data_IF_391336397043
#
_entry.id   IF_391336397043
#
_cell.length_a   1.000
_cell.length_b   1.000
_cell.length_c   1.000
_cell.angle_alpha   90.00
_cell.angle_beta   90.00
_cell.angle_gamma   90.00
#
_symmetry.space_group_name_H-M   'P 1'
#
loop_
_entity.id
_entity.type
_entity.pdbx_description
1 polymer ?
#
# COMPACT_ATOMS: atom_id res chain seq x y z
N UNK A 1 5.63 16.94 9.11
CA UNK A 1 6.77 17.06 7.63
C UNK A 1 6.55 16.01 7.01
N UNK A 2 7.18 15.00 7.48
CA UNK A 2 7.32 13.57 7.09
C UNK A 2 6.26 12.43 6.84
N UNK A 3 5.09 12.64 7.44
CA UNK A 3 4.02 12.55 6.54
C UNK A 3 3.43 12.73 5.50
N UNK A 4 3.34 13.78 5.42
CA UNK A 4 2.75 14.73 3.93
C UNK A 4 3.98 14.05 2.97
N UNK A 5 5.00 14.13 3.67
CA UNK A 5 6.19 13.46 1.81
C UNK A 5 5.70 12.54 1.64
N UNK A 6 5.42 11.14 2.74
CA UNK A 6 5.14 9.80 2.21
C UNK A 6 3.87 9.52 1.84
N UNK A 7 2.86 10.64 2.11
CA UNK A 7 1.36 10.57 0.85
C UNK A 7 1.52 11.31 0.10
N UNK A 8 2.56 12.16 -0.38
CA UNK A 8 3.10 12.80 -1.38
C UNK A 8 3.68 12.27 -2.63
N UNK A 9 4.64 11.56 -2.18
CA UNK A 9 5.17 9.96 -2.90
C UNK A 9 4.15 9.01 -3.49
N UNK A 10 3.59 8.98 -2.57
CA UNK A 10 2.51 7.68 -2.79
C UNK A 10 1.51 8.18 -3.60
N UNK A 11 0.69 9.68 -3.75
CA UNK A 11 -0.10 9.96 -4.51
C UNK A 11 0.46 10.49 -6.06
N UNK A 12 1.83 10.75 -6.32
CA UNK A 12 2.65 10.83 -7.69
C UNK A 12 2.87 10.05 -8.24
N UNK A 13 2.46 8.84 -7.33
CA UNK A 13 2.93 7.41 -8.51
C UNK A 13 1.34 7.10 -9.02
N UNK A 14 0.37 7.18 -8.08
CA UNK A 14 -1.16 6.79 -8.39
C UNK A 14 -1.62 8.14 -9.44
N UNK A 15 -1.07 9.06 -9.42
CA UNK A 15 -1.47 10.83 -10.49
C UNK A 15 -0.97 9.79 -12.03
N UNK A 16 0.07 9.68 -11.89
CA UNK A 16 1.19 8.60 -13.16
C UNK A 16 0.42 8.09 -13.49
N UNK A 17 0.06 6.95 -12.81
CA UNK A 17 -0.87 5.71 -13.06
C UNK A 17 -2.15 6.23 -13.65
N UNK A 18 -2.72 7.13 -13.11
CA UNK A 18 -4.11 7.65 -13.66
C UNK A 18 -4.12 8.39 -14.97
N UNK A 19 -3.22 9.18 -15.07
CA UNK A 19 -3.20 9.87 -16.69
C UNK A 19 -2.41 8.72 -17.71
N UNK A 20 -1.74 8.43 -17.08
CA UNK A 20 -0.80 7.68 -18.35
C UNK A 20 -2.21 6.55 -18.74
N UNK A 21 -2.38 5.89 -17.98
CA UNK A 21 -3.37 4.68 -17.73
C UNK A 21 -4.94 4.65 -17.54
N UNK A 22 -5.04 5.45 -16.88
CA UNK A 22 -6.58 5.71 -16.32
C UNK A 22 -7.25 6.72 -17.75
N UNK A 23 -6.74 7.74 -17.51
CA UNK A 23 -6.81 8.84 -18.40
C UNK A 23 -6.84 7.98 -20.30
N UNK A 24 -5.20 7.77 -20.21
CA UNK A 24 -5.57 7.28 -21.81
C UNK A 24 -6.66 6.13 -22.32
N UNK A 25 -7.11 5.17 -21.56
CA UNK A 25 -8.03 4.03 -21.60
C UNK A 25 -9.22 5.19 -21.51
N UNK A 26 -10.02 5.67 -21.05
CA UNK A 26 -10.92 6.34 -20.83
C UNK A 26 -11.01 7.52 -22.35
N UNK A 27 -10.18 8.11 -22.34
CA UNK A 27 -10.16 9.00 -23.83
C UNK A 27 -9.81 8.21 -25.47
N UNK A 28 -9.77 6.99 -25.20
CA UNK A 28 -9.83 5.93 -26.67
C UNK A 28 -10.58 4.92 -26.11
N UNK A 29 -12.03 5.52 -25.94
CA UNK A 29 -12.92 4.32 -25.78
C UNK A 29 -12.81 2.74 -26.95
N UNK A 30 -12.39 3.10 -28.43
CA UNK A 30 -12.16 2.57 -29.57
C UNK A 30 -11.46 1.84 -29.71
N UNK A 31 -10.02 2.09 -28.31
CA UNK A 31 -8.84 1.17 -27.86
C UNK A 31 -9.46 -0.26 -26.68
N UNK A 32 -9.87 -1.08 -27.96
CA UNK A 32 -10.32 -2.51 -26.73
C UNK A 32 -8.77 -3.65 -26.62
N UNK A 33 -9.16 -3.83 -25.27
CA UNK A 33 -8.42 -4.94 -25.06
C UNK A 33 -8.63 -6.00 -25.58
N UNK A 34 -7.42 -6.61 -26.47
CA UNK A 34 -7.57 -7.74 -27.23
C UNK A 34 -6.97 -9.12 -26.59
N UNK A 35 -7.83 -9.93 -26.45
CA UNK A 35 -7.18 -10.95 -25.90
C UNK A 35 -7.67 -12.49 -26.28
N UNK A 36 -7.25 -13.27 -27.02
CA UNK A 36 -7.91 -14.87 -27.52
C UNK A 36 -8.93 -14.17 -28.82
N UNK A 37 -8.52 -13.04 -29.81
CA UNK A 37 -9.90 -12.82 -30.68
C UNK A 37 -10.93 -11.81 -30.25
N UNK A 38 -10.95 -11.39 -28.83
CA UNK A 38 -12.30 -10.69 -28.02
C UNK A 38 -11.55 -9.54 -27.72
N UNK A 39 -12.60 -8.83 -28.62
CA UNK A 39 -12.20 -6.74 -28.12
C UNK A 39 -13.13 -6.52 -26.93
N UNK A 40 -12.48 -6.54 -25.32
CA UNK A 40 -13.30 -6.03 -24.49
C UNK A 40 -12.71 -4.57 -23.86
N UNK A 41 -13.71 -3.96 -23.65
CA UNK A 41 -13.77 -2.15 -23.70
C UNK A 41 -12.84 -2.73 -22.02
N UNK A 42 -12.43 -1.13 -21.62
CA UNK A 42 -11.66 -1.52 -20.51
C UNK A 42 -12.74 -0.77 -19.23
N UNK A 43 -12.27 -1.37 -17.65
CA UNK A 43 -12.98 -1.07 -17.12
C UNK A 43 -12.36 -0.53 -15.76
N UNK A 44 -13.27 -0.48 -14.67
CA UNK A 44 -11.94 -0.19 -13.72
C UNK A 44 -11.57 -1.01 -12.75
N UNK A 45 -11.92 -2.05 -13.24
CA UNK A 45 -11.08 -3.58 -12.35
C UNK A 45 -9.97 -3.75 -12.96
N UNK A 46 -10.36 -3.37 -14.21
CA UNK A 46 -8.69 -3.44 -15.34
C UNK A 46 -7.61 -2.10 -14.85
N UNK A 47 -8.07 -1.44 -14.72
CA UNK A 47 -7.33 0.05 -15.44
C UNK A 47 -6.65 0.43 -13.62
N UNK A 48 -7.20 0.41 -12.74
CA UNK A 48 -6.95 0.99 -11.42
C UNK A 48 -5.98 0.30 -11.08
N UNK A 49 -4.76 0.93 -10.14
CA UNK A 49 -3.66 0.88 -9.76
C UNK A 49 -3.15 -1.02 -9.39
N UNK A 50 -4.24 -1.33 -8.44
CA UNK A 50 -4.21 -2.53 -7.69
C UNK A 50 -4.60 -3.52 -8.44
N UNK A 51 -5.45 -3.58 -9.73
CA UNK A 51 -5.49 -4.52 -10.59
C UNK A 51 -5.50 -4.96 -11.82
N UNK A 52 -4.59 -3.69 -12.09
CA UNK A 52 -3.69 -3.93 -13.12
C UNK A 52 -1.88 -4.46 -12.55
N UNK A 53 -1.33 -5.67 -12.96
CA UNK A 53 -0.09 -6.05 -12.97
C UNK A 53 0.75 -5.17 -13.59
N UNK A 54 0.72 -3.66 -13.39
CA UNK A 54 1.35 -2.63 -14.15
C UNK A 54 2.72 -2.14 -13.46
N UNK A 55 3.68 -1.81 -14.35
CA UNK A 55 5.05 -1.34 -13.80
C UNK A 55 4.64 -0.51 -12.46
N UNK A 56 3.85 0.62 -12.80
CA UNK A 56 3.41 1.76 -11.71
C UNK A 56 3.07 0.68 -10.25
N UNK A 57 2.35 -0.60 -10.39
CA UNK A 57 2.14 -0.76 -9.09
C UNK A 57 2.94 -1.52 -8.56
N UNK A 58 4.38 -2.36 -9.21
CA UNK A 58 5.20 -2.99 -9.04
C UNK A 58 5.90 -1.63 -8.10
N UNK A 59 6.25 -0.82 -8.88
CA UNK A 59 7.05 0.25 -7.99
C UNK A 59 6.43 0.88 -6.73
N UNK A 60 4.61 1.08 -7.06
CA UNK A 60 4.04 1.62 -5.25
C UNK A 60 4.35 0.69 -4.20
N UNK A 61 4.46 -0.97 -4.63
CA UNK A 61 4.31 -2.13 -3.70
C UNK A 61 5.79 -2.14 -3.64
N UNK A 62 7.21 -1.52 -4.64
CA UNK A 62 8.24 -1.67 -3.56
C UNK A 62 8.82 -0.34 -3.02
N UNK A 63 7.98 0.89 -3.33
CA UNK A 63 8.65 1.72 -2.32
C UNK A 63 7.76 1.93 -1.41
N UNK A 64 6.04 0.98 -0.90
CA UNK A 64 5.57 1.10 -0.13
C UNK A 64 6.15 0.95 1.47
N UNK A 65 7.25 -0.10 1.58
CA UNK A 65 8.04 0.09 3.15
C UNK A 65 8.52 1.36 3.44
N UNK A 66 9.37 1.53 2.32
CA UNK A 66 9.68 3.05 2.64
C UNK A 66 9.07 4.27 3.00
N UNK A 67 7.81 4.48 2.06
CA UNK A 67 6.60 5.66 2.79
C UNK A 67 6.25 5.31 3.52
N UNK A 68 5.82 4.23 4.03
CA UNK A 68 4.84 3.86 5.77
C UNK A 68 6.19 3.42 7.03
N UNK A 69 7.03 3.79 6.25
CA UNK A 69 7.95 3.74 7.92
C UNK A 69 8.26 5.15 7.90
N UNK A 70 8.55 6.37 7.21
CA UNK A 70 9.06 7.62 6.74
C UNK A 70 8.55 8.48 7.71
N UNK A 71 7.00 8.54 8.01
CA UNK A 71 6.35 9.70 9.10
C UNK A 71 6.56 9.39 10.62
N UNK A 72 6.98 8.39 10.98
CA UNK A 72 7.32 8.21 12.33
C UNK A 72 8.92 6.84 12.46
N UNK A 73 9.46 6.63 11.78
CA UNK A 73 10.68 5.91 12.08
C UNK A 73 11.45 6.69 13.00
N UNK A 74 12.01 7.84 12.58
CA UNK A 74 12.70 8.62 13.32
C UNK A 74 12.11 9.45 14.58
N UNK A 75 10.89 9.41 15.18
CA UNK A 75 10.47 9.99 16.22
C UNK A 75 10.96 9.47 17.06
N UNK A 76 10.97 8.15 17.89
CA UNK A 76 11.20 7.42 19.22
C UNK A 76 12.82 7.67 19.26
N UNK A 77 13.58 7.76 17.94
CA UNK A 77 15.13 7.77 18.28
C UNK A 77 15.06 9.17 18.09
N UNK A 78 14.37 10.21 17.93
CA UNK A 78 14.64 11.55 18.28
C UNK A 78 14.28 11.84 19.74
N UNK A 79 13.17 11.28 20.11
CA UNK A 79 12.53 11.38 21.02
C UNK A 79 13.63 11.08 22.51
N UNK A 80 13.90 10.23 22.21
CA UNK A 80 14.73 9.41 23.09
C UNK A 80 16.11 10.55 23.08
N UNK A 81 16.53 10.83 21.72
CA UNK A 81 18.14 12.02 21.28
C UNK A 81 17.44 13.18 22.61
N UNK A 82 16.34 13.90 22.39
CA UNK A 82 16.22 14.61 22.93
C UNK A 82 15.52 14.74 24.45
N UNK A 83 15.72 13.87 25.07
CA UNK A 83 15.19 13.20 26.11
C UNK A 83 14.15 13.68 26.94
N UNK A 84 13.01 14.03 25.66
CA UNK A 84 11.66 14.09 26.18
C UNK A 84 11.05 12.69 26.60
N UNK A 85 11.22 11.68 26.39
CA UNK A 85 10.83 10.55 26.90
C UNK A 85 11.03 10.60 28.32
N UNK A 86 11.97 10.80 29.34
CA UNK A 86 11.95 11.52 30.49
C UNK A 86 10.87 12.33 30.84
N UNK A 87 10.17 13.09 30.17
CA UNK A 87 8.73 14.19 30.65
C UNK A 87 7.83 13.14 30.75
N UNK A 88 7.85 12.10 29.62
CA UNK A 88 6.45 11.46 29.59
C UNK A 88 6.49 10.50 31.24
N UNK A 89 7.77 9.67 30.73
CA UNK A 89 8.08 8.93 32.01
C UNK A 89 8.04 9.41 33.74
N UNK A 90 8.16 10.41 34.01
CA UNK A 90 7.46 11.25 34.70
C UNK A 90 5.93 12.10 35.05
N UNK A 91 5.24 11.07 34.27
CA UNK A 91 3.42 11.53 34.39
C UNK A 91 2.95 10.16 34.03
N UNK A 92 3.68 9.58 32.92
CA UNK A 92 2.70 8.24 32.61
C UNK A 92 3.70 7.05 32.94
N UNK A 93 2.61 6.02 33.15
CA UNK A 93 3.48 4.58 32.91
C UNK A 93 4.09 4.31 31.67
N UNK A 94 5.34 4.07 31.57
CA UNK A 94 5.56 3.68 30.32
C UNK A 94 5.13 2.72 29.41
N UNK A 95 4.49 1.80 29.99
CA UNK A 95 3.44 1.12 28.69
C UNK A 95 2.61 1.63 28.31
N UNK A 96 1.53 2.84 28.58
CA UNK A 96 0.91 3.47 28.27
C UNK A 96 1.83 4.52 27.45
N UNK A 97 2.63 5.05 26.85
CA UNK A 97 3.23 5.76 26.30
C UNK A 97 3.86 4.92 24.70
N UNK A 98 4.28 3.51 25.68
CA UNK A 98 4.71 2.89 23.75
C UNK A 98 3.32 2.51 23.07
N UNK A 99 2.25 1.61 24.27
CA UNK A 99 1.13 1.17 23.30
C UNK A 99 0.25 2.72 22.74
N UNK A 100 0.51 3.42 23.22
CA UNK A 100 -0.03 5.03 22.23
C UNK A 100 0.99 5.24 21.07
N UNK A 101 2.19 5.02 21.21
CA UNK A 101 3.04 5.21 20.18
C UNK A 101 2.82 4.26 19.18
N UNK A 102 3.10 2.77 19.61
CA UNK A 102 2.35 1.75 18.02
C UNK A 102 1.44 1.95 17.89
N UNK A 103 0.21 2.61 18.38
CA UNK A 103 -0.68 2.75 17.73
C UNK A 103 -0.65 4.08 16.88
N UNK A 104 -0.43 4.90 17.22
CA UNK A 104 0.15 5.91 16.42
C UNK A 104 0.74 5.16 14.81
N UNK A 105 1.81 4.59 15.48
CA UNK A 105 2.18 4.21 14.30
C UNK A 105 1.88 3.06 12.78
N UNK A 106 1.19 2.68 13.72
CA UNK A 106 0.48 1.09 13.05
C UNK A 106 -1.25 1.92 12.49
N UNK A 107 -1.44 2.88 12.71
CA UNK A 107 -2.78 3.41 12.25
C UNK A 107 -2.30 4.65 10.77
N UNK A 108 -0.81 5.41 11.28
CA UNK A 108 -0.30 6.58 9.98
C UNK A 108 0.32 5.45 9.44
N UNK A 109 0.90 4.42 9.59
CA UNK A 109 1.34 3.52 8.20
C UNK A 109 0.42 2.78 7.57
N UNK A 110 -0.76 2.12 7.83
CA UNK A 110 -2.26 1.70 7.36
C UNK A 110 -2.70 2.90 6.50
N UNK A 111 -2.43 4.23 7.03
CA UNK A 111 -3.08 5.22 6.22
C UNK A 111 -2.69 5.72 5.08
N UNK A 112 -1.07 5.74 4.80
CA UNK A 112 -0.65 5.92 4.21
C UNK A 112 -0.40 4.62 3.17
N UNK A 113 -0.63 3.66 3.53
CA UNK A 113 -0.67 2.32 2.22
C UNK A 113 -1.75 2.47 1.66
N UNK A 114 -3.20 2.90 1.87
CA UNK A 114 -4.08 2.93 2.00
C UNK A 114 -5.21 4.29 0.79
N UNK A 115 -4.44 5.23 1.58
CA UNK A 115 -4.97 6.29 0.87
C UNK A 115 -4.71 6.54 -0.42
N UNK A 116 -3.54 6.76 -1.23
CA UNK A 116 -3.26 6.72 -2.41
C UNK A 116 -4.13 5.67 -3.63
N UNK A 117 -4.01 4.51 -3.12
CA UNK A 117 -4.49 3.51 -3.78
C UNK A 117 -6.27 3.72 -3.77
N UNK A 118 -7.22 3.67 -2.72
CA UNK A 118 -8.15 4.40 -2.24
C UNK A 118 -8.66 5.50 -3.83
N UNK A 119 -7.84 6.62 -3.46
CA UNK A 119 -7.71 7.63 -3.97
C UNK A 119 -7.61 7.60 -5.78
N UNK A 120 -6.57 6.56 -6.36
CA UNK A 120 -6.60 6.34 -7.62
C UNK A 120 -8.04 5.44 -7.92
N UNK A 121 -8.57 4.26 -7.03
CA UNK A 121 -10.26 3.36 -7.31
C UNK A 121 -11.13 4.44 -7.35
N UNK A 122 -11.43 5.77 -6.56
CA UNK A 122 -12.23 6.77 -6.83
C UNK A 122 -11.99 7.29 -8.06
N UNK A 123 -10.95 7.64 -8.54
CA UNK A 123 -10.70 8.66 -9.75
C UNK A 123 -10.89 7.74 -10.92
N UNK A 124 -10.36 6.35 -10.77
CA UNK A 124 -11.02 5.62 -12.50
C UNK A 124 -12.23 5.01 -12.15
N UNK A 125 -12.70 5.46 -11.43
CA UNK A 125 -14.72 4.57 -11.40
C UNK A 125 -15.38 5.85 -11.51
N UNK A 126 -14.43 6.50 -11.32
CA UNK A 126 -15.50 8.26 -11.98
C UNK A 126 -15.37 8.33 -13.48
N UNK A 127 -14.44 7.54 -14.03
CA UNK A 127 -14.38 7.52 -16.18
C UNK A 127 -14.74 6.70 -16.09
N UNK A 128 -14.30 5.09 -15.77
CA UNK A 128 -14.52 3.94 -16.30
C UNK A 128 -15.85 3.19 -15.53
N UNK A 129 -16.41 2.44 -16.44
CA UNK A 129 -17.36 1.45 -16.23
C UNK A 129 -17.18 0.10 -15.84
N UNK A 130 -17.80 0.20 -14.51
CA UNK A 130 -17.39 -1.30 -13.57
C UNK A 130 -17.84 -2.24 -13.73
N UNK A 131 -17.48 -2.97 -15.03
CA UNK A 131 -18.15 -4.24 -15.49
C UNK A 131 -16.91 -5.14 -14.81
N UNK A 132 -17.67 -6.36 -14.95
CA UNK A 132 -16.71 -7.65 -14.68
C UNK A 132 -17.05 -8.69 -15.75
N UNK A 133 -15.84 -9.01 -16.24
CA UNK A 133 -15.79 -9.75 -17.54
C UNK A 133 -15.76 -10.97 -16.92
N UNK A 134 -17.14 -11.75 -16.98
CA UNK A 134 -16.86 -13.49 -16.35
C UNK A 134 -15.98 -14.44 -17.38
N UNK A 135 -15.31 -13.68 -18.08
CA UNK A 135 -13.99 -14.90 -18.52
C UNK A 135 -12.65 -14.70 -17.80
N UNK A 136 -12.55 -15.76 -16.86
CA UNK A 136 -11.72 -15.62 -15.49
C UNK A 136 -9.86 -15.90 -15.95
N UNK A 137 -9.60 -14.94 -16.89
CA UNK A 137 -8.25 -15.32 -17.05
C UNK A 137 -7.23 -13.81 -17.48
N UNK A 138 -8.38 -12.83 -16.88
CA UNK A 138 -7.42 -11.68 -16.71
C UNK A 138 -6.89 -10.79 -15.41
N UNK A 139 -7.32 -10.70 -14.68
CA UNK A 139 -6.66 -9.99 -13.42
C UNK A 139 -6.30 -11.24 -12.32
N UNK A 140 -7.27 -12.29 -12.44
CA UNK A 140 -6.90 -13.07 -11.07
C UNK A 140 -7.55 -14.51 -11.14
N UNK A 141 -6.41 -15.35 -10.94
CA UNK A 141 -6.57 -17.04 -10.86
C UNK A 141 -7.54 -17.23 -10.70
N UNK A 142 -8.22 -18.55 -10.93
CA UNK A 142 -8.81 -18.95 -10.34
C UNK A 142 -8.67 -19.91 -9.00
N UNK A 143 -7.57 -19.66 -8.25
CA UNK A 143 -6.72 -20.02 -7.10
C UNK A 143 -5.53 -18.85 -6.55
N UNK A 144 -6.14 -17.94 -6.82
CA UNK A 144 -6.02 -16.97 -5.80
C UNK A 144 -6.82 -16.83 -4.77
N UNK A 145 -6.28 -15.99 -3.19
CA UNK A 145 -6.86 -16.04 -2.60
C UNK A 145 -8.12 -14.89 -3.07
N UNK A 146 -9.62 -15.45 -2.41
CA UNK A 146 -10.90 -15.02 -2.51
C UNK A 146 -11.56 -14.83 -3.95
N UNK A 147 -11.00 -15.88 -4.75
CA UNK A 147 -11.25 -15.62 -6.12
C UNK A 147 -13.25 -15.67 -6.12
N UNK A 148 -13.67 -16.66 -5.16
CA UNK A 148 -14.96 -16.64 -5.98
C UNK A 148 -15.68 -15.36 -4.97
N UNK A 149 -15.19 -14.44 -3.90
CA UNK A 149 -15.90 -13.20 -3.76
C UNK A 149 -15.51 -12.06 -4.85
N UNK A 150 -14.42 -12.43 -4.82
CA UNK A 150 -14.14 -11.10 -6.48
C UNK A 150 -15.19 -11.40 -7.50
N UNK A 151 -15.42 -12.51 -8.14
CA UNK A 151 -16.46 -12.88 -9.00
C UNK A 151 -17.69 -12.63 -8.49
N UNK A 152 -18.39 -12.71 -7.53
CA UNK A 152 -19.90 -12.39 -6.79
C UNK A 152 -19.70 -11.04 -6.36
N UNK A 153 -19.15 -10.24 -5.56
CA UNK A 153 -19.28 -9.32 -4.91
C UNK A 153 -17.68 -8.37 -5.29
N UNK A 154 -17.49 -7.70 -6.04
CA UNK A 154 -16.06 -7.13 -6.77
C UNK A 154 -15.82 -6.11 -5.38
N UNK A 155 -16.67 -5.41 -5.14
CA UNK A 155 -16.29 -4.36 -3.89
C UNK A 155 -16.50 -4.78 -2.96
N UNK A 156 -16.52 -5.72 -2.14
CA UNK A 156 -16.64 -6.81 -0.92
C UNK A 156 -15.23 -7.09 -0.88
N UNK A 157 -14.76 -7.61 -2.39
CA UNK A 157 -13.03 -7.76 -2.54
C UNK A 157 -12.14 -6.85 -2.42
N UNK A 158 -12.74 -5.89 -2.74
CA UNK A 158 -12.11 -4.63 -3.07
C UNK A 158 -11.67 -3.94 -1.54
N UNK A 159 -12.97 -4.02 -0.42
CA UNK A 159 -12.70 -3.53 0.85
C UNK A 159 -11.98 -4.30 1.19
N UNK A 160 -12.25 -6.00 2.01
CA UNK A 160 -11.18 -6.92 2.20
C UNK A 160 -9.98 -6.52 1.71
N UNK A 161 -9.32 -6.01 0.44
CA UNK A 161 -7.95 -5.75 0.32
C UNK A 161 -7.23 -4.52 0.57
N UNK A 162 -8.30 -3.28 0.74
CA UNK A 162 -7.70 -2.28 1.50
C UNK A 162 -7.43 -2.66 3.28
N UNK A 163 -8.43 -3.47 3.68
CA UNK A 163 -8.37 -3.72 4.73
C UNK A 163 -6.89 -4.82 5.10
N UNK A 164 -6.60 -5.65 4.19
CA UNK A 164 -5.11 -5.96 4.31
C UNK A 164 -4.42 -5.42 4.22
N UNK A 165 -4.25 -4.58 2.86
CA UNK A 165 -3.12 -3.39 2.97
C UNK A 165 -3.09 -2.59 3.96
N UNK A 166 -4.02 -2.10 4.90
CA UNK A 166 -3.84 -0.98 5.91
C UNK A 166 -3.09 -2.30 7.12
N UNK A 167 -3.27 -3.45 7.20
CA UNK A 167 -2.70 -4.08 8.71
C UNK A 167 -1.66 -4.47 7.81
N UNK A 168 -1.16 -4.37 6.68
CA UNK A 168 0.37 -4.93 6.29
C UNK A 168 1.14 -3.51 6.17
N UNK A 169 0.73 -2.09 6.00
CA UNK A 169 1.08 -0.99 6.05
C UNK A 169 1.49 -0.71 7.58
N UNK A 170 0.64 -1.23 8.43
CA UNK A 170 0.58 -0.82 9.85
C UNK A 170 1.49 -2.26 10.38
N UNK A 171 2.19 -3.27 10.07
CA UNK A 171 2.77 -4.08 10.69
C UNK A 171 4.19 -3.88 10.36
N UNK A 172 4.00 -3.15 8.87
CA UNK A 172 5.68 -2.81 8.27
C UNK A 172 6.29 -1.67 9.28
N UNK A 173 5.31 -0.49 9.63
CA UNK A 173 5.44 0.93 10.61
C UNK A 173 5.89 0.30 11.83
N UNK A 174 5.56 -0.52 12.25
CA UNK A 174 5.73 -1.14 13.83
C UNK A 174 6.66 -1.81 14.12
N UNK A 175 7.24 -2.73 12.94
CA UNK A 175 8.40 -3.66 12.96
C UNK A 175 9.52 -2.59 12.94
N UNK A 176 9.49 -1.35 12.17
CA UNK A 176 10.45 -0.35 11.90
C UNK A 176 10.55 0.67 13.02
N UNK A 177 9.48 0.57 13.74
CA UNK A 177 9.83 1.14 15.39
C UNK A 177 9.86 0.18 16.59
N UNK A 178 10.11 -1.28 16.40
CA UNK A 178 10.50 -1.91 16.87
C UNK A 178 12.12 -2.14 16.72
N UNK A 179 12.88 -2.25 15.88
CA UNK A 179 14.06 -1.81 15.42
C UNK A 179 14.70 -0.92 16.08
N UNK A 180 14.03 0.57 16.11
CA UNK A 180 14.23 2.18 16.42
C UNK A 180 14.52 1.63 17.85
N UNK A 181 14.03 0.58 18.71
CA UNK A 181 14.53 1.06 20.18
C UNK A 181 15.62 0.11 20.35
N UNK A 182 16.38 -0.73 19.30
CA UNK A 182 17.52 -1.77 19.63
C UNK A 182 18.56 -0.82 18.85
N UNK A 183 18.69 0.22 17.17
CA UNK A 183 19.36 0.49 16.56
C UNK A 183 19.11 2.33 17.01
N UNK A 184 20.05 2.58 17.31
CA UNK A 184 20.72 3.96 16.88
C UNK A 184 21.27 4.72 16.00
N UNK A 185 20.59 4.12 14.66
CA UNK A 185 21.44 4.48 13.26
C UNK A 185 19.45 5.04 12.52
N UNK A 186 18.92 5.84 12.41
CA UNK A 186 17.62 6.38 11.46
C UNK A 186 17.96 5.26 10.55
N UNK A 187 19.25 5.45 9.68
CA UNK A 187 19.01 4.58 8.47
C UNK A 187 18.91 3.39 8.24
N UNK A 188 19.47 2.64 9.02
CA UNK A 188 19.42 1.47 9.34
C UNK A 188 17.68 1.30 9.66
N UNK A 189 16.52 1.62 10.75
CA UNK A 189 15.85 1.28 10.65
C UNK A 189 14.88 1.81 9.53
N UNK A 190 15.18 2.44 8.70
CA UNK A 190 14.32 3.05 7.81
C UNK A 190 14.30 1.99 6.45
N UNK A 191 16.01 1.42 6.53
CA UNK A 191 16.01 0.51 5.55
C UNK A 191 15.36 -1.20 5.77
N UNK A 192 15.42 -1.38 7.43
CA UNK A 192 15.28 -2.55 7.62
C UNK A 192 14.01 -3.20 7.20
N UNK A 193 12.66 -2.65 6.83
CA UNK A 193 11.87 -3.06 6.48
C UNK A 193 11.47 -3.38 5.12
N UNK A 194 12.45 -2.96 3.89
CA UNK A 194 12.64 -2.98 2.70
C UNK A 194 13.41 -4.15 2.61
N UNK A 195 14.70 -4.65 2.95
CA UNK A 195 15.10 -6.05 3.52
C UNK A 195 14.45 -6.97 3.63
N UNK A 196 13.65 -6.59 4.58
CA UNK A 196 12.55 -8.18 5.37
C UNK A 196 11.33 -8.28 4.24
N UNK A 197 10.78 -6.95 3.37
CA UNK A 197 10.14 -7.27 2.55
C UNK A 197 10.67 -8.22 1.05
N UNK A 198 12.06 -7.88 0.68
CA UNK A 198 12.52 -8.04 -0.26
C UNK A 198 12.84 -9.11 -0.14
N UNK A 199 13.53 -9.77 1.14
CA UNK A 199 14.18 -11.13 1.61
C UNK A 199 12.86 -12.01 1.74
N UNK A 200 11.55 -11.79 2.21
CA UNK A 200 10.17 -12.47 2.05
C UNK A 200 10.05 -12.52 0.84
N UNK A 201 10.00 -11.94 -0.04
CA UNK A 201 9.79 -11.73 -1.57
C UNK A 201 10.68 -12.97 -2.26
N UNK A 202 11.97 -12.89 -2.34
CA UNK A 202 13.49 -13.81 -2.33
C UNK A 202 13.00 -15.44 -1.87
N UNK A 203 12.56 -15.29 -0.49
CA UNK A 203 12.21 -16.61 -0.22
C UNK A 203 10.97 -17.46 -0.70
N UNK A 204 9.74 -16.59 -0.89
CA UNK A 204 8.68 -16.72 -1.78
C UNK A 204 8.90 -17.52 -3.20
N UNK A 205 10.11 -17.21 -3.92
CA UNK A 205 10.62 -18.26 -4.95
C UNK A 205 10.87 -19.44 -4.76
N UNK A 206 11.41 -19.21 -3.31
CA UNK A 206 12.44 -20.53 -3.03
C UNK A 206 11.07 -22.27 -2.36
N UNK A 207 10.40 -21.78 -1.87
CA UNK A 207 8.98 -22.33 -1.80
C UNK A 207 7.56 -22.13 -2.71
N UNK A 208 7.91 -22.96 -3.34
CA UNK A 208 6.35 -23.05 -4.51
C UNK A 208 5.41 -23.66 -4.21
#
# INVERSE_FOLDING_TARGET
>A
AAFKIALIIGMIIVTVQFVKVGLHNALNPLEFFEYGGLTLPYTVIYTWIGGSFNVYYTLYIRLLPIMVVLPYAATYYTDRRTGIIRNYYCRTKKINYLIAKFTAVFTTGGIVAVLPLLVNLLATAMLLPSMIWNNGTFCYSANSMWSSIFFTHPYVYYLLYFILQFICGGLLATVSLMVSLWVNNTFIVLLFPVVLCEFMNAASSWFP
#
